data_IF_897637381888
#
_entry.id   IF_897637381888
#
_cell.length_a   1.000
_cell.length_b   1.000
_cell.length_c   1.000
_cell.angle_alpha   90.00
_cell.angle_beta   90.00
_cell.angle_gamma   90.00
#
_symmetry.space_group_name_H-M   'P 1'
#
loop_
_entity.id
_entity.type
_entity.pdbx_description
1 polymer ?
#
# COMPACT_ATOMS: atom_id res chain seq x y z
N UNK A 1 15.39 -6.43 3.68
CA UNK A 1 15.27 -5.18 3.78
C UNK A 1 15.57 -4.38 2.01
N UNK A 2 16.21 -4.74 1.20
CA UNK A 2 16.31 -4.06 -0.22
C UNK A 2 14.73 -4.34 -1.16
N UNK A 3 13.93 -5.45 -1.06
CA UNK A 3 13.03 -5.76 -1.54
C UNK A 3 12.07 -4.78 -0.52
N UNK A 4 12.04 -4.26 0.18
CA UNK A 4 10.93 -3.99 1.37
C UNK A 4 11.00 -2.61 0.95
N UNK A 5 12.30 -2.00 1.19
CA UNK A 5 12.31 -0.45 0.47
C UNK A 5 11.75 -0.10 -0.98
N UNK A 6 12.11 -1.13 -1.91
CA UNK A 6 11.70 -0.70 -3.12
C UNK A 6 10.21 -1.35 -2.95
N UNK A 7 9.71 -2.28 -2.50
CA UNK A 7 8.21 -2.13 -2.44
C UNK A 7 7.37 -1.01 -1.73
N UNK A 8 8.07 -0.26 -0.55
CA UNK A 8 7.63 0.69 0.05
C UNK A 8 7.55 1.77 -0.90
N UNK A 9 8.67 2.42 -1.45
CA UNK A 9 9.13 2.91 -2.40
C UNK A 9 7.70 3.40 -3.71
N UNK A 10 7.76 2.45 -4.69
CA UNK A 10 7.09 2.25 -5.53
C UNK A 10 5.44 2.38 -5.31
N UNK A 11 4.95 1.62 -4.07
CA UNK A 11 3.60 1.74 -3.35
C UNK A 11 3.45 3.33 -3.10
N UNK A 12 4.80 4.31 -2.62
CA UNK A 12 4.45 5.23 -2.20
C UNK A 12 4.06 6.25 -3.85
N UNK A 13 4.87 5.69 -4.66
CA UNK A 13 4.77 6.29 -6.03
C UNK A 13 3.28 6.55 -6.11
N UNK A 14 2.98 4.70 -6.65
CA UNK A 14 1.94 4.59 -7.05
C UNK A 14 0.82 5.48 -6.20
N UNK A 15 0.53 5.13 -5.31
CA UNK A 15 -0.29 5.80 -4.27
C UNK A 15 -0.72 7.41 -4.91
N UNK A 16 0.65 7.86 -4.35
CA UNK A 16 0.21 9.62 -5.02
C UNK A 16 0.30 10.25 -6.53
N UNK A 17 0.86 9.30 -6.94
CA UNK A 17 0.59 9.60 -8.35
C UNK A 17 -1.21 9.18 -8.61
N UNK A 18 -1.73 8.12 -8.24
CA UNK A 18 -2.68 8.23 -8.23
C UNK A 18 -4.17 8.83 -7.55
N UNK A 19 -3.63 9.33 -6.35
CA UNK A 19 -3.92 10.30 -5.77
C UNK A 19 -4.37 11.97 -6.49
N UNK A 20 -2.98 12.62 -7.05
CA UNK A 20 -3.04 13.16 -8.00
C UNK A 20 -4.22 13.46 -9.21
N UNK A 21 -4.02 11.97 -9.95
CA UNK A 21 -4.72 11.96 -10.67
C UNK A 21 -6.37 12.39 -10.37
N UNK A 22 -6.58 11.64 -8.92
CA UNK A 22 -8.11 11.75 -8.87
C UNK A 22 -8.51 12.33 -7.80
N UNK A 23 -7.65 13.65 -7.71
CA UNK A 23 -7.91 14.66 -6.89
C UNK A 23 -6.86 16.08 -7.09
N UNK A 24 -7.72 16.77 -6.26
CA UNK A 24 -7.03 18.55 -6.89
C UNK A 24 -6.58 18.67 -6.01
N UNK A 25 -5.35 19.53 -6.36
CA UNK A 25 -3.95 19.64 -5.94
C UNK A 25 -4.18 20.40 -4.34
N UNK A 26 -4.97 20.65 -3.99
CA UNK A 26 -4.85 21.42 -2.90
C UNK A 26 -5.46 20.01 -1.49
N UNK A 27 -6.10 19.14 -2.00
CA UNK A 27 -6.47 17.81 -1.13
C UNK A 27 -5.29 16.85 -1.42
N UNK A 28 -4.59 16.76 -2.58
CA UNK A 28 -3.32 16.37 -2.25
C UNK A 28 -1.84 16.83 -1.40
N UNK A 29 -2.06 17.83 -1.56
CA UNK A 29 -0.88 18.80 -0.17
C UNK A 29 -1.40 18.89 1.12
N UNK A 30 -2.98 18.87 1.17
CA UNK A 30 -3.26 18.03 2.91
C UNK A 30 -3.19 17.15 3.44
N UNK A 31 -2.65 16.09 2.72
CA UNK A 31 -2.87 14.80 3.01
C UNK A 31 -1.50 14.12 2.65
N UNK A 32 -1.04 14.57 1.49
CA UNK A 32 0.46 14.12 1.52
C UNK A 32 1.25 13.98 2.31
N UNK A 33 1.68 14.30 4.04
CA UNK A 33 1.81 14.78 4.99
C UNK A 33 1.85 13.28 5.95
N UNK A 34 0.38 13.00 5.92
CA UNK A 34 -0.08 11.85 6.13
C UNK A 34 0.12 10.61 5.38
N UNK A 35 -0.07 10.83 4.13
CA UNK A 35 0.44 9.49 3.52
C UNK A 35 2.39 9.18 3.66
N UNK A 36 3.38 10.29 3.65
CA UNK A 36 4.10 9.86 3.91
C UNK A 36 4.51 8.63 5.36
N UNK A 37 3.79 9.27 6.32
CA UNK A 37 3.86 8.46 7.22
C UNK A 37 2.94 6.98 7.37
N UNK A 38 1.66 7.02 6.89
CA UNK A 38 1.13 6.07 6.90
C UNK A 38 1.36 4.51 5.93
N UNK A 39 1.73 5.06 4.90
CA UNK A 39 2.37 4.34 3.64
C UNK A 39 3.39 3.11 3.99
N UNK A 40 4.69 3.77 4.51
CA UNK A 40 5.83 3.12 5.08
C UNK A 40 5.00 2.01 6.24
N UNK A 41 4.45 2.72 7.72
CA UNK A 41 3.46 1.88 8.72
C UNK A 41 3.02 1.14 8.06
N UNK A 42 1.75 0.98 7.27
CA UNK A 42 1.04 -0.31 6.61
C UNK A 42 1.70 -1.00 5.70
N UNK A 43 2.64 -1.17 5.16
CA UNK A 43 3.85 -1.69 4.29
C UNK A 43 4.54 -2.40 5.42
N UNK A 44 5.27 -1.68 6.65
CA UNK A 44 5.54 -2.48 7.83
C UNK A 44 4.85 -3.67 8.39
N UNK A 45 3.56 -3.13 8.32
CA UNK A 45 2.84 -4.18 9.61
C UNK A 45 2.02 -5.26 7.79
N UNK A 46 2.07 -5.17 6.90
CA UNK A 46 1.78 -5.73 5.51
C UNK A 46 3.05 -6.88 5.59
N UNK A 47 4.74 -6.10 5.61
CA UNK A 47 5.62 -7.18 5.77
C UNK A 47 5.45 -8.06 7.33
N UNK A 48 5.23 -7.59 8.16
CA UNK A 48 4.98 -8.67 9.18
C UNK A 48 4.15 -9.43 9.35
N UNK A 49 3.05 -9.23 8.57
CA UNK A 49 1.92 -10.61 8.31
C UNK A 49 2.32 -11.03 7.58
N UNK A 50 3.08 -10.80 6.34
CA UNK A 50 3.25 -12.00 5.35
C UNK A 50 4.49 -12.90 6.18
N UNK A 51 5.11 -12.30 6.85
CA UNK A 51 6.39 -13.30 7.33
C UNK A 51 5.54 -13.90 8.31
N UNK A 52 4.98 -13.51 8.97
CA UNK A 52 4.30 -14.84 10.30
C UNK A 52 3.18 -15.53 9.45
N UNK A 53 3.00 -15.62 8.54
CA UNK A 53 2.04 -16.22 7.14
C UNK A 53 3.07 -17.43 6.36
N UNK A 54 3.88 -16.78 6.26
CA UNK A 54 5.13 -17.66 5.59
C UNK A 54 5.81 -18.82 6.24
N UNK A 55 5.87 -18.69 7.90
CA UNK A 55 6.60 -19.09 8.78
C UNK A 55 5.74 -20.19 9.40
N UNK A 56 4.09 -19.76 9.46
CA UNK A 56 3.37 -20.76 9.75
C UNK A 56 2.70 -21.67 8.91
N UNK A 57 2.46 -20.88 7.53
CA UNK A 57 1.67 -21.88 6.67
C UNK A 57 2.98 -22.68 5.66
N UNK A 58 3.75 -21.89 5.34
CA UNK A 58 4.69 -22.12 4.62
C UNK A 58 4.53 -22.04 2.77
N UNK A 59 3.31 -21.39 2.64
CA UNK A 59 2.64 -20.61 1.47
C UNK A 59 3.09 -19.50 1.08
N UNK A 60 3.35 -19.12 -0.20
CA UNK A 60 3.49 -17.45 -0.63
C UNK A 60 1.99 -17.09 -0.49
N UNK A 61 1.73 -16.51 0.35
CA UNK A 61 0.24 -15.62 0.37
C UNK A 61 0.28 -14.44 0.24
N UNK A 62 1.65 -13.78 -0.53
CA UNK A 62 2.16 -12.38 -0.35
C UNK A 62 0.58 -11.26 -1.03
N UNK A 63 0.16 -11.72 -2.62
CA UNK A 63 -0.50 -11.31 -2.72
C UNK A 63 -2.03 -11.16 -1.99
N UNK A 64 -2.71 -12.08 -1.13
CA UNK A 64 -3.51 -12.19 -0.60
C UNK A 64 -3.81 -11.21 0.52
N UNK A 65 -2.37 -11.40 1.08
CA UNK A 65 -2.08 -10.30 2.41
C UNK A 65 -1.97 -8.92 2.14
N UNK A 66 -1.47 -8.77 1.36
CA UNK A 66 -1.41 -7.14 0.70
C UNK A 66 -3.08 -6.72 0.22
N UNK A 67 -3.70 -7.72 -0.27
CA UNK A 67 -5.52 -7.24 -1.34
C UNK A 67 -5.65 -7.56 0.24
N UNK A 68 -5.84 -7.89 1.44
CA UNK A 68 -6.51 -8.29 3.00
C UNK A 68 -6.22 -6.81 3.99
N UNK A 69 -4.83 -6.59 3.33
CA UNK A 69 -4.76 -5.17 3.75
C UNK A 69 -5.05 -4.25 3.05
N UNK A 70 -4.96 -3.62 1.90
CA UNK A 70 -5.66 -3.04 1.39
C UNK A 70 -6.93 -2.76 1.51
N UNK A 71 -8.22 -3.58 1.56
CA UNK A 71 -9.04 -3.60 2.22
C UNK A 71 -9.56 -3.33 3.30
N UNK A 72 -8.87 -3.92 4.25
CA UNK A 72 -8.79 -2.75 5.52
C UNK A 72 -8.71 -1.40 6.18
N UNK A 73 -7.95 -1.89 5.09
CA UNK A 73 -7.13 0.01 4.84
C UNK A 73 -7.94 1.12 4.25
N UNK A 74 -8.96 0.35 3.51
CA UNK A 74 -9.72 1.41 2.53
C UNK A 74 -11.18 1.21 3.19
N UNK A 75 -11.52 0.44 4.31
CA UNK A 75 -12.70 0.12 4.94
C UNK A 75 -13.32 2.26 5.27
N UNK A 76 -12.21 2.82 5.89
CA UNK A 76 -12.85 3.94 6.68
C UNK A 76 -13.03 5.23 5.65
N UNK A 77 -12.72 4.60 4.23
CA UNK A 77 -12.62 5.39 2.71
C UNK A 77 -13.89 5.19 1.80
N UNK A 78 -14.40 4.24 2.27
CA UNK A 78 -15.09 3.47 1.65
C UNK A 78 -16.20 4.98 0.69
N UNK A 79 -16.74 5.59 1.27
CA UNK A 79 -17.05 6.22 0.20
C UNK A 79 -16.47 7.39 -0.84
N UNK A 80 -15.12 7.21 -0.27
CA UNK A 80 -14.53 7.85 -1.59
C UNK A 80 -13.71 6.87 -2.30
N UNK A 81 -13.99 6.79 -3.57
CA UNK A 81 -13.29 6.63 -5.11
C UNK A 81 -12.19 6.86 -5.23
N UNK A 82 -11.95 8.10 -5.02
CA UNK A 82 -10.37 8.73 -4.98
C UNK A 82 -9.46 8.21 -3.96
N UNK A 83 -9.64 7.62 -2.35
CA UNK A 83 -8.88 7.22 -1.68
C UNK A 83 -9.03 5.72 -1.96
N UNK A 84 -10.29 5.14 -2.37
CA UNK A 84 -10.20 3.75 -2.21
C UNK A 84 -9.26 3.38 -3.34
N UNK A 85 -9.72 3.89 -4.70
CA UNK A 85 -8.44 3.57 -5.94
C UNK A 85 -6.90 3.71 -5.47
N UNK A 86 -6.36 4.69 -5.04
CA UNK A 86 -5.04 4.91 -4.58
C UNK A 86 -4.48 4.12 -3.36
N UNK A 87 -5.87 3.81 -2.55
CA UNK A 87 -5.18 2.54 -1.84
C UNK A 87 -4.68 1.45 -2.18
N UNK A 88 -5.59 0.76 -3.58
CA UNK A 88 -5.35 -0.20 -4.34
C UNK A 88 -4.16 -0.19 -4.65
N UNK A 89 -3.90 0.81 -5.96
CA UNK A 89 -3.00 1.21 -6.94
C UNK A 89 -1.46 0.99 -5.79
N UNK A 90 -2.04 1.57 -4.97
CA UNK A 90 -0.59 1.61 -3.40
C UNK A 90 -0.24 0.27 -3.77
N UNK A 91 -1.21 -0.18 -3.08
CA UNK A 91 -1.02 -1.64 -2.53
C UNK A 91 -0.35 -2.88 -3.83
N UNK A 92 -1.22 -2.41 -4.89
CA UNK A 92 -0.59 -2.96 -6.61
C UNK A 92 1.14 -2.84 -6.50
N UNK A 93 1.53 -1.28 -6.11
CA UNK A 93 2.85 -0.61 -6.09
C UNK A 93 3.65 -1.54 -5.12
N UNK A 94 2.95 -2.08 -4.28
CA UNK A 94 4.19 -2.76 -2.73
C UNK A 94 4.48 -4.12 -3.36
N UNK A 95 2.95 -4.78 -3.93
CA UNK A 95 2.98 -6.01 -4.24
C UNK A 95 4.21 -6.42 -5.85
N UNK A 96 3.87 -5.59 -6.62
CA UNK A 96 4.66 -5.64 -7.79
C UNK A 96 6.08 -5.23 -7.43
N UNK A 97 6.55 -4.22 -6.56
CA UNK A 97 8.33 -3.89 -6.05
C UNK A 97 9.00 -5.10 -5.03
N UNK A 98 7.55 -6.11 -4.41
CA UNK A 98 8.39 -7.18 -3.66
C UNK A 98 8.52 -8.25 -4.68
N UNK A 99 8.18 -8.20 -6.08
CA UNK A 99 7.83 -9.36 -7.20
C UNK A 99 9.52 -8.97 -7.97
N UNK A 100 9.70 -7.59 -7.79
CA UNK A 100 10.63 -7.56 -9.26
C UNK A 100 11.67 -7.83 -8.75
N UNK A 101 12.62 -7.61 -7.73
CA UNK A 101 13.63 -8.33 -7.12
C UNK A 101 13.58 -9.40 -5.92
#
# INVERSE_FOLDING_TARGET
>A
MKKFLIGVLLSFVMFALSLSLFSGFSFFIAIFPIAVLAVPFICAVTEALISFIDEKWGFKWDGAVVLGIATITSLPFYPSCVFVASIYIGALGYYVGRRIM
#
